data_IF_103144717340
#
_entry.id   IF_103144717340
#
_cell.length_a   1.000
_cell.length_b   1.000
_cell.length_c   1.000
_cell.angle_alpha   90.00
_cell.angle_beta   90.00
_cell.angle_gamma   90.00
#
_symmetry.space_group_name_H-M   'P 1'
#
loop_
_entity.id
_entity.type
_entity.pdbx_description
1 polymer ?
#
# COMPACT_ATOMS: atom_id res chain seq x y z
N UNK A 1 22.14 8.40 -5.07
CA UNK A 1 21.20 8.05 -3.63
C UNK A 1 19.67 7.48 -4.15
N UNK A 2 18.91 6.62 -3.60
CA UNK A 2 17.68 6.31 -3.88
C UNK A 2 16.49 7.57 -3.60
N UNK A 3 15.31 7.83 -4.41
CA UNK A 3 15.08 9.04 -4.89
C UNK A 3 13.69 8.95 -4.60
N UNK A 4 13.04 9.94 -3.92
CA UNK A 4 11.62 9.66 -3.27
C UNK A 4 10.32 10.88 -4.56
N UNK A 5 9.74 9.97 -4.86
CA UNK A 5 8.67 10.60 -5.42
C UNK A 5 7.31 10.47 -5.16
N UNK A 6 6.75 11.82 -4.83
CA UNK A 6 5.04 11.50 -4.52
C UNK A 6 3.95 11.86 -5.44
N UNK A 7 3.09 11.55 -5.17
CA UNK A 7 1.89 11.76 -6.38
C UNK A 7 0.44 11.06 -5.82
N UNK A 8 -0.51 11.57 -6.42
CA UNK A 8 -1.81 11.06 -6.18
C UNK A 8 -2.43 10.34 -7.29
N UNK A 9 -3.19 9.95 -6.86
CA UNK A 9 -4.40 8.79 -7.95
C UNK A 9 -5.92 9.23 -6.98
N UNK A 10 -6.82 8.80 -7.99
CA UNK A 10 -8.55 8.95 -8.37
C UNK A 10 -8.77 7.08 -7.18
N UNK A 11 -9.10 7.65 -5.81
CA UNK A 11 -9.81 6.18 -5.60
C UNK A 11 -10.89 5.85 -6.15
N UNK A 12 -11.21 4.34 -5.63
CA UNK A 12 -12.05 3.71 -6.09
C UNK A 12 -13.65 4.21 -5.76
N UNK A 13 -13.67 5.06 -4.69
CA UNK A 13 -14.74 5.72 -4.02
C UNK A 13 -15.45 7.11 -4.91
N UNK A 14 -14.82 7.56 -6.17
CA UNK A 14 -14.50 8.49 -7.05
C UNK A 14 -14.87 9.68 -6.86
N UNK A 15 -14.16 9.82 -4.72
CA UNK A 15 -13.84 11.06 -4.30
C UNK A 15 -12.67 11.35 -3.91
N UNK A 16 -11.91 10.83 -3.66
CA UNK A 16 -10.82 11.00 -2.55
C UNK A 16 -9.88 10.77 -3.66
N UNK A 17 -8.32 12.07 -3.96
CA UNK A 17 -7.18 11.69 -4.17
C UNK A 17 -6.06 10.88 -3.37
N UNK A 18 -5.78 9.76 -3.71
CA UNK A 18 -5.24 8.60 -2.80
C UNK A 18 -3.53 8.92 -3.04
N UNK A 19 -3.10 9.11 -1.64
CA UNK A 19 -1.80 10.13 -1.86
C UNK A 19 -1.14 8.66 -1.66
N UNK A 20 0.35 8.83 -2.63
CA UNK A 20 0.97 7.71 -2.43
C UNK A 20 2.40 7.95 -2.91
N UNK A 21 3.46 7.19 -2.35
CA UNK A 21 5.07 7.43 -2.47
C UNK A 21 5.91 6.71 -2.94
N UNK A 22 6.36 6.92 -3.85
CA UNK A 22 7.43 5.86 -4.26
C UNK A 22 9.08 6.43 -4.18
N UNK A 23 9.57 5.01 -3.52
CA UNK A 23 11.03 5.17 -3.20
C UNK A 23 11.57 3.97 -4.35
N UNK A 24 12.40 5.03 -5.12
CA UNK A 24 13.56 4.76 -6.47
C UNK A 24 14.70 3.99 -6.34
N UNK A 25 15.14 3.03 -6.48
CA UNK A 25 16.89 2.78 -6.25
C UNK A 25 17.83 3.75 -7.65
N UNK A 26 19.20 3.94 -7.17
CA UNK A 26 19.79 4.47 -7.99
C UNK A 26 20.61 4.13 -9.18
N UNK A 27 20.14 2.84 -9.17
CA UNK A 27 20.67 1.73 -10.52
C UNK A 27 19.96 0.44 -10.76
N UNK A 28 20.21 -0.81 -11.20
CA UNK A 28 19.03 -1.83 -11.68
C UNK A 28 18.28 -1.99 -10.61
N UNK A 29 16.87 -2.07 -11.06
CA UNK A 29 15.85 -2.61 -10.12
C UNK A 29 15.32 -4.14 -10.16
N UNK A 30 15.84 -4.96 -8.96
CA UNK A 30 15.38 -6.14 -9.20
C UNK A 30 14.12 -6.73 -8.85
N UNK A 31 13.18 -5.88 -7.75
CA UNK A 31 11.98 -6.09 -7.23
C UNK A 31 10.94 -4.94 -7.22
N UNK A 32 10.03 -4.78 -6.92
CA UNK A 32 8.73 -4.19 -6.46
C UNK A 32 8.50 -4.82 -5.09
N UNK A 33 8.49 -3.53 -4.32
CA UNK A 33 7.71 -4.04 -2.70
C UNK A 33 6.50 -3.22 -2.39
N UNK A 34 5.24 -3.18 -2.40
CA UNK A 34 4.42 -2.79 -2.11
C UNK A 34 3.94 -2.67 -0.53
N UNK A 35 3.79 -1.27 0.04
CA UNK A 35 3.18 -1.42 1.45
C UNK A 35 2.11 -1.12 1.70
N UNK A 36 1.20 -2.06 2.42
CA UNK A 36 -0.03 -1.50 3.19
C UNK A 36 0.15 -1.02 4.55
N UNK A 37 0.08 -0.21 5.12
CA UNK A 37 0.20 0.71 6.32
C UNK A 37 -1.28 0.17 7.66
N UNK A 38 -0.90 0.23 8.62
CA UNK A 38 -1.86 -0.19 9.67
C UNK A 38 -2.66 0.78 9.65
N UNK A 39 -3.43 0.54 11.14
CA UNK A 39 -4.49 2.16 11.24
C UNK A 39 -3.81 2.71 12.13
N UNK A 40 -4.57 3.99 12.07
CA UNK A 40 -3.84 5.38 12.70
C UNK A 40 -2.10 5.58 12.61
N UNK A 41 -1.49 5.12 11.63
CA UNK A 41 -0.70 5.49 10.69
C UNK A 41 -0.54 5.92 9.19
N UNK A 42 0.21 6.08 8.13
CA UNK A 42 0.47 6.78 7.15
C UNK A 42 2.25 6.10 6.71
N UNK A 43 2.26 6.32 5.25
CA UNK A 43 3.29 6.17 4.42
C UNK A 43 4.76 6.57 4.93
N UNK A 44 4.60 7.62 5.54
CA UNK A 44 6.09 8.63 5.57
C UNK A 44 6.98 7.75 7.14
N UNK A 45 5.69 7.49 8.04
CA UNK A 45 6.40 6.42 8.78
C UNK A 45 7.36 5.36 7.81
N UNK A 46 7.34 4.92 7.10
CA UNK A 46 7.99 3.57 6.81
C UNK A 46 8.90 4.47 5.13
N UNK A 47 9.56 5.45 5.44
CA UNK A 47 10.51 6.36 4.53
C UNK A 47 11.69 5.44 5.19
N UNK A 48 12.07 5.41 6.16
CA UNK A 48 13.93 4.75 6.52
C UNK A 48 13.25 3.53 5.70
N UNK A 49 12.76 2.44 5.74
CA UNK A 49 12.39 0.94 5.42
C UNK A 49 12.33 0.94 3.60
N UNK A 50 11.49 2.33 3.29
CA UNK A 50 11.49 2.32 1.71
C UNK A 50 12.98 2.40 1.04
N UNK A 51 13.90 3.60 1.50
CA UNK A 51 14.80 3.79 1.00
C UNK A 51 16.09 2.81 1.69
N UNK A 52 16.32 2.00 2.35
CA UNK A 52 17.04 0.92 3.08
C UNK A 52 16.72 0.05 1.99
N UNK A 53 15.18 -0.61 1.45
CA UNK A 53 15.17 -1.72 0.19
C UNK A 53 15.68 -0.77 -1.00
N UNK A 54 15.40 0.47 -0.99
CA UNK A 54 16.18 0.97 -2.02
C UNK A 54 17.34 1.05 -2.43
N UNK A 55 18.04 1.30 -1.47
CA UNK A 55 19.43 1.13 -1.64
C UNK A 55 19.72 -0.31 -1.79
N UNK A 56 18.77 -1.27 -1.82
CA UNK A 56 19.37 -2.78 -1.97
C UNK A 56 18.40 -3.26 -3.57
N UNK A 57 17.90 -2.41 -4.13
CA UNK A 57 17.55 -2.42 -5.70
C UNK A 57 15.78 -2.61 -6.08
N UNK A 58 15.58 -2.22 -4.93
CA UNK A 58 13.88 -2.57 -4.72
C UNK A 58 13.38 -0.86 -4.85
N UNK A 59 12.86 -0.80 -6.09
CA UNK A 59 11.20 0.04 -5.62
C UNK A 59 10.10 -0.55 -4.66
N UNK A 60 10.17 0.49 -3.61
CA UNK A 60 9.32 0.73 -2.87
C UNK A 60 8.25 1.05 -3.04
N UNK A 61 6.95 1.33 -3.34
CA UNK A 61 5.49 2.15 -3.09
C UNK A 61 4.86 1.90 -2.40
N UNK A 62 3.97 2.77 -1.83
CA UNK A 62 3.09 2.72 -0.50
C UNK A 62 1.75 3.96 -0.64
N UNK A 63 0.83 3.58 -0.50
CA UNK A 63 -0.15 4.89 -0.23
C UNK A 63 -0.52 4.78 1.13
N UNK A 64 -1.16 5.85 1.35
CA UNK A 64 -2.02 6.73 2.98
C UNK A 64 -3.57 6.47 2.30
N UNK A 65 -3.69 5.33 3.13
CA UNK A 65 -5.36 4.78 2.74
C UNK A 65 -6.55 5.56 3.23
N UNK A 66 -7.82 5.39 2.72
CA UNK A 66 -9.01 6.41 3.15
C UNK A 66 -8.60 6.55 4.40
N UNK A 67 -8.93 7.99 5.13
CA UNK A 67 -8.83 8.52 6.24
C UNK A 67 -7.84 8.22 6.74
N UNK A 68 -6.78 8.65 6.07
CA UNK A 68 -5.11 8.20 6.92
C UNK A 68 -4.02 9.07 5.77
N UNK A 69 -3.47 9.97 7.02
CA UNK A 69 -2.45 10.76 6.56
C UNK A 69 -2.90 11.57 5.62
N UNK A 70 -2.02 11.79 4.13
CA UNK A 70 -2.40 12.81 3.19
C UNK A 70 -3.82 12.37 2.34
N UNK A 71 -4.17 11.03 2.33
CA UNK A 71 -5.76 10.65 1.77
C UNK A 71 -6.74 11.36 2.68
N UNK A 72 -6.55 11.49 3.78
CA UNK A 72 -7.62 12.11 4.33
C UNK A 72 -7.29 13.59 4.04
N UNK A 73 -8.92 14.36 4.24
CA UNK A 73 -9.20 15.68 3.60
C UNK A 73 -9.29 16.66 4.83
N UNK A 74 -9.52 15.89 5.87
CA UNK A 74 -10.06 16.85 7.16
C UNK A 74 -9.84 15.82 8.56
N UNK A 75 -10.01 16.46 9.84
CA UNK A 75 -9.69 15.62 11.07
C UNK A 75 -10.97 14.54 11.58
N UNK A 76 -12.37 14.89 10.70
CA UNK A 76 -13.29 14.00 10.68
C UNK A 76 -13.14 13.18 9.96
N UNK A 77 -12.54 12.53 9.17
CA UNK A 77 -12.50 11.67 8.20
C UNK A 77 -10.83 10.47 8.90
N UNK A 78 -10.56 10.94 9.94
CA UNK A 78 -9.59 10.38 10.44
C UNK A 78 -9.55 8.76 10.61
N UNK A 79 -9.53 7.51 10.36
CA UNK A 79 -9.15 6.08 10.80
C UNK A 79 -10.35 5.81 10.28
N UNK A 80 -11.42 6.60 9.59
CA UNK A 80 -12.90 6.09 8.70
C UNK A 80 -12.80 5.98 7.38
N UNK A 81 -12.74 4.96 6.68
CA UNK A 81 -13.06 4.52 5.40
C UNK A 81 -14.00 5.22 4.31
N UNK A 82 -15.43 4.63 4.35
CA UNK A 82 -16.21 5.03 4.52
C UNK A 82 -17.65 4.52 5.05
N UNK A 83 -18.83 4.78 4.59
CA UNK A 83 -20.04 4.61 5.16
C UNK A 83 -20.63 3.20 4.53
N UNK A 84 -20.29 2.84 3.49
CA UNK A 84 -20.55 1.66 2.46
C UNK A 84 -19.01 1.38 1.99
N UNK A 85 -18.83 -0.13 1.82
CA UNK A 85 -17.74 -0.58 1.34
C UNK A 85 -16.59 0.04 1.20
N UNK A 86 -16.37 0.83 2.51
CA UNK A 86 -14.98 1.20 2.45
C UNK A 86 -13.86 0.16 2.88
N UNK A 87 -13.99 -1.11 3.06
CA UNK A 87 -12.85 -2.11 2.97
C UNK A 87 -12.69 -2.16 1.66
N UNK A 88 -13.33 -3.06 0.43
CA UNK A 88 -13.55 -2.95 -0.38
C UNK A 88 -12.91 -1.97 -1.24
N UNK A 89 -13.36 -0.43 -1.00
CA UNK A 89 -12.56 0.56 -1.70
C UNK A 89 -11.15 0.76 -1.78
N UNK A 90 -11.16 0.37 -0.23
CA UNK A 90 -9.09 0.15 0.01
C UNK A 90 -8.37 -0.54 -0.54
N UNK A 91 -9.26 -1.52 -0.68
CA UNK A 91 -8.43 -2.94 -1.43
C UNK A 91 -8.29 -2.61 -2.68
N UNK A 92 -9.36 -1.95 -3.26
CA UNK A 92 -9.41 -1.84 -4.55
C UNK A 92 -8.36 -0.31 -5.21
N UNK A 93 -8.15 0.50 -3.86
CA UNK A 93 -7.07 1.76 -4.34
C UNK A 93 -5.57 1.00 -4.06
N UNK A 94 -5.45 -0.29 -3.29
CA UNK A 94 -4.34 -1.09 -3.29
C UNK A 94 -3.44 -1.46 -4.50
N UNK A 95 -4.82 -2.17 -5.52
CA UNK A 95 -4.90 -2.96 -6.55
C UNK A 95 -4.71 -1.69 -7.73
N UNK A 96 -4.95 -0.41 -7.68
CA UNK A 96 -5.06 0.35 -8.65
C UNK A 96 -3.42 0.66 -8.51
N UNK A 97 -2.88 1.02 -7.53
CA UNK A 97 -1.15 1.28 -6.72
C UNK A 97 -0.46 0.48 -7.08
N UNK A 98 -0.74 -0.86 -7.43
CA UNK A 98 -0.44 -2.68 -8.12
C UNK A 98 -0.37 -2.04 -9.59
N UNK A 99 -1.56 -1.97 -9.99
CA UNK A 99 -1.26 -1.88 -11.16
C UNK A 99 -0.94 -0.97 -12.13
N UNK A 100 -0.86 0.56 -11.91
CA UNK A 100 0.36 1.78 -12.06
C UNK A 100 2.04 1.33 -11.96
N UNK A 101 1.90 0.65 -10.96
CA UNK A 101 3.13 0.51 -10.54
C UNK A 101 4.05 -0.95 -11.40
N UNK A 102 3.40 -1.64 -11.37
CA UNK A 102 3.67 -2.95 -12.23
C UNK A 102 3.95 -2.77 -13.64
N UNK A 103 2.98 -1.65 -14.18
CA UNK A 103 2.70 -0.94 -15.80
C UNK A 103 4.29 0.04 -16.14
N UNK A 104 4.83 0.46 -14.54
CA UNK A 104 6.43 0.74 -14.94
C UNK A 104 6.97 -0.24 -14.92
N UNK A 105 7.13 -1.35 -14.21
CA UNK A 105 8.50 -2.33 -13.75
C UNK A 105 7.77 -3.80 -14.13
N UNK A 106 6.91 -3.95 -15.60
CA UNK A 106 6.45 -5.17 -16.17
C UNK A 106 7.46 -6.52 -15.78
N UNK A 107 8.80 -6.65 -15.91
CA UNK A 107 9.91 -7.44 -15.89
C UNK A 107 10.75 -8.15 -14.63
N UNK A 108 9.97 -7.24 -13.18
CA UNK A 108 10.75 -7.74 -12.15
C UNK A 108 9.60 -8.13 -11.13
N UNK A 109 9.59 -9.03 -10.10
CA UNK A 109 8.99 -9.62 -9.53
C UNK A 109 8.23 -8.37 -8.70
N UNK A 110 7.27 -8.55 -8.09
CA UNK A 110 6.41 -7.98 -7.27
C UNK A 110 5.88 -8.76 -6.10
N UNK A 111 6.04 -7.61 -4.86
CA UNK A 111 5.59 -8.37 -3.72
C UNK A 111 5.32 -7.32 -3.36
N UNK A 112 3.91 -8.02 -1.74
CA UNK A 112 3.11 -7.42 -1.10
C UNK A 112 3.39 -7.53 0.17
N UNK A 113 3.78 -6.08 1.08
CA UNK A 113 3.95 -5.91 2.98
C UNK A 113 2.41 -5.45 3.12
N UNK A 114 2.38 -6.09 4.01
CA UNK A 114 0.99 -5.19 4.83
C UNK A 114 1.44 -5.34 6.57
N UNK A 115 1.38 -4.53 7.05
CA UNK A 115 1.38 -4.26 8.53
C UNK A 115 -0.48 -4.23 9.60
N UNK A 116 -0.10 -5.17 10.67
CA UNK A 116 -1.37 -4.36 11.09
C UNK A 116 -2.79 -4.33 10.58
N UNK A 117 -3.83 -3.64 10.97
CA UNK A 117 -4.40 -3.12 9.64
C UNK A 117 -4.31 -3.48 8.47
N UNK A 118 -2.80 -3.49 7.74
CA UNK A 118 -2.48 -3.18 6.47
C UNK A 118 -2.39 -4.53 6.13
N UNK A 119 -1.71 -6.06 7.00
CA UNK A 119 -2.36 -7.62 7.23
C UNK A 119 -3.49 -8.29 6.76
N UNK A 120 -4.73 -7.64 7.20
CA UNK A 120 -5.44 -7.76 6.67
C UNK A 120 -6.11 -7.79 5.74
N UNK A 121 -6.14 -6.15 5.45
CA UNK A 121 -5.92 -5.39 3.68
C UNK A 121 -5.45 -6.68 2.33
N UNK A 122 -4.00 -6.89 3.27
CA UNK A 122 -3.68 -7.82 1.84
C UNK A 122 -3.84 -8.98 2.05
N UNK A 123 -4.49 -9.74 3.18
CA UNK A 123 -5.23 -11.19 3.32
C UNK A 123 -6.61 -11.30 2.35
N UNK A 124 -7.30 -10.14 1.99
CA UNK A 124 -8.28 -10.04 1.83
C UNK A 124 -8.09 -9.55 -0.28
N UNK A 125 -6.67 -8.72 0.03
CA UNK A 125 -5.71 -8.48 -1.27
C UNK A 125 -5.71 -9.89 -2.45
N UNK A 126 -4.85 -10.59 -1.55
CA UNK A 126 -4.78 -12.08 -2.08
C UNK A 126 -5.85 -12.82 -2.32
N UNK A 127 -7.18 -12.53 -1.97
CA UNK A 127 -8.10 -13.53 -2.22
C UNK A 127 -8.72 -13.17 -3.49
N UNK A 128 -9.00 -11.57 -3.47
CA UNK A 128 -9.91 -10.76 -4.68
C UNK A 128 -8.71 -10.46 -5.79
N UNK A 129 -7.35 -10.13 -5.75
CA UNK A 129 -6.48 -9.77 -6.20
C UNK A 129 -5.27 -10.86 -6.46
N UNK A 130 -5.72 -12.10 -6.69
CA UNK A 130 -4.09 -13.19 -6.19
C UNK A 130 -2.95 -12.63 -7.54
N UNK A 131 -3.34 -12.42 -8.60
CA UNK A 131 -2.37 -12.69 -9.75
C UNK A 131 -0.93 -11.61 -9.95
N UNK A 132 -0.08 -11.80 -10.55
CA UNK A 132 1.20 -10.58 -10.41
C UNK A 132 2.06 -10.24 -8.97
N UNK A 133 1.22 -11.36 -8.56
CA UNK A 133 2.23 -11.43 -6.98
C UNK A 133 3.18 -12.12 -6.56
N UNK A 134 4.59 -12.39 -7.06
CA UNK A 134 5.26 -13.31 -6.16
C UNK A 134 5.25 -13.76 -4.77
N UNK A 135 4.86 -13.09 -4.17
CA UNK A 135 4.49 -13.22 -2.53
C UNK A 135 4.41 -12.18 -1.96
N UNK A 136 4.10 -12.74 -0.58
CA UNK A 136 3.40 -11.45 0.58
C UNK A 136 3.92 -11.82 1.22
N UNK A 137 4.48 -10.60 2.18
CA UNK A 137 4.66 -10.36 4.01
C UNK A 137 3.77 -9.97 4.60
N UNK A 138 3.55 -10.96 5.92
CA UNK A 138 2.28 -10.43 6.50
C UNK A 138 2.43 -10.20 8.17
N UNK A 139 2.77 -8.92 8.29
CA UNK A 139 3.43 -8.40 10.21
C UNK A 139 2.57 -8.25 10.85
N UNK A 140 2.66 -8.46 12.34
CA UNK A 140 1.77 -8.14 12.99
C UNK A 140 0.38 -8.23 12.78
N UNK A 141 0.23 -9.51 12.36
CA UNK A 141 -1.42 -9.97 11.67
C UNK A 141 -1.83 -11.14 13.15
N UNK A 142 -3.35 -10.95 12.95
CA UNK A 142 -4.06 -11.80 14.14
C UNK A 142 -5.15 -12.43 13.58
N UNK A 143 -6.05 -13.37 14.47
CA UNK A 143 -6.83 -14.14 14.08
C UNK A 143 -8.05 -13.46 14.85
N UNK A 144 -9.26 -12.99 14.64
CA UNK A 144 -10.41 -12.60 15.56
C UNK A 144 -10.64 -14.02 15.88
N UNK A 145 -10.37 -14.67 16.95
CA UNK A 145 -11.46 -15.68 17.95
C UNK A 145 -12.96 -15.82 17.43
N UNK A 146 -13.18 -17.58 17.33
CA UNK A 146 -14.25 -17.95 16.93
C UNK A 146 -14.77 -17.55 18.22
N UNK A 147 -16.36 -16.86 18.33
CA UNK A 147 -17.29 -15.99 19.17
C UNK A 147 -17.40 -18.01 19.51
N UNK A 148 -16.99 -18.04 21.53
CA UNK A 148 -17.66 -19.35 21.95
C UNK A 148 -18.85 -18.94 22.66
#
# INVERSE_FOLDING_TARGET
>A
MPSFHDFRFLSTDGKHKVFARECTPDGEVRAVLQIAHGVAEHIYRYAPFMEFLANHGFVVVANDHLGHGKTAENEQELCFFAEKDGWNDVVSDMDQLHKLTAAKYPDVPYFLFGHSMGSFLTRTYIIDHPEGLKGVIISGTGQNPAAV
#
